data_IF_247595796193
#
_entry.id   IF_247595796193
#
_cell.length_a   1.000
_cell.length_b   1.000
_cell.length_c   1.000
_cell.angle_alpha   90.00
_cell.angle_beta   90.00
_cell.angle_gamma   90.00
#
_symmetry.space_group_name_H-M   'P 1'
#
loop_
_entity.id
_entity.type
_entity.pdbx_description
1 polymer ?
#
# COMPACT_ATOMS: atom_id res chain seq x y z
N UNK A 1 -95.18 27.74 0.80
CA UNK A 1 -94.21 27.75 0.74
C UNK A 1 -93.36 26.41 1.70
N UNK A 2 -92.32 25.96 1.27
CA UNK A 2 -91.41 24.65 1.81
C UNK A 2 -92.78 22.81 2.54
N UNK A 3 -91.95 21.97 0.98
CA UNK A 3 -90.55 21.80 0.86
C UNK A 3 -90.24 20.41 1.38
N UNK A 4 -90.19 19.57 1.18
CA UNK A 4 -89.22 17.93 1.34
C UNK A 4 -88.05 17.91 1.49
N UNK A 5 -87.60 17.28 2.77
CA UNK A 5 -86.65 16.01 1.97
C UNK A 5 -86.23 15.77 3.06
N UNK A 6 -86.15 14.03 3.61
CA UNK A 6 -85.20 13.16 3.48
C UNK A 6 -83.59 12.81 4.92
N UNK A 7 -84.12 11.35 5.23
CA UNK A 7 -83.29 10.72 5.91
C UNK A 7 -81.67 10.99 4.91
N UNK A 8 -80.77 11.42 5.57
CA UNK A 8 -79.51 10.82 5.69
C UNK A 8 -78.59 10.07 6.75
N UNK A 9 -78.32 9.11 6.55
CA UNK A 9 -77.50 8.41 7.36
C UNK A 9 -76.11 8.70 7.40
N UNK A 10 -75.30 8.73 8.65
CA UNK A 10 -73.65 9.17 9.12
C UNK A 10 -73.25 7.49 8.72
N UNK A 11 -72.16 7.72 7.77
CA UNK A 11 -71.51 6.91 7.80
C UNK A 11 -69.89 7.51 8.35
N UNK A 12 -69.61 7.08 9.10
CA UNK A 12 -68.37 7.94 10.26
C UNK A 12 -67.35 6.72 9.87
N UNK A 13 -66.18 6.99 8.34
CA UNK A 13 -65.06 6.14 8.29
C UNK A 13 -64.00 6.93 8.49
N UNK A 14 -63.63 5.53 10.40
CA UNK A 14 -62.60 6.00 10.69
C UNK A 14 -60.99 5.70 10.13
N UNK A 15 -60.14 6.61 9.29
CA UNK A 15 -59.41 7.02 8.59
C UNK A 15 -58.09 6.42 9.67
N UNK A 16 -57.50 4.84 10.05
CA UNK A 16 -56.70 4.95 11.13
C UNK A 16 -55.24 5.61 10.05
N UNK A 17 -54.61 6.47 10.29
CA UNK A 17 -53.44 7.00 9.84
C UNK A 17 -51.97 5.82 10.64
N UNK A 18 -51.88 4.45 10.06
CA UNK A 18 -50.87 3.87 10.89
C UNK A 18 -49.34 4.71 9.80
N UNK A 19 -48.84 5.47 10.80
CA UNK A 19 -47.73 6.04 10.40
C UNK A 19 -46.49 5.30 10.39
N UNK A 20 -46.32 4.67 8.95
CA UNK A 20 -45.01 3.75 9.20
C UNK A 20 -43.52 4.61 9.62
N UNK A 21 -43.66 4.71 11.15
CA UNK A 21 -42.38 4.74 11.26
C UNK A 21 -40.98 4.19 10.31
N UNK A 22 -40.70 4.76 9.32
CA UNK A 22 -39.09 4.27 8.42
C UNK A 22 -38.43 4.49 9.10
N UNK A 23 -37.83 3.39 9.75
CA UNK A 23 -36.33 3.20 10.34
C UNK A 23 -35.32 3.48 9.06
N UNK A 24 -34.61 4.70 9.47
CA UNK A 24 -33.93 5.53 8.37
C UNK A 24 -32.66 4.77 8.67
N UNK A 25 -32.32 3.49 7.99
CA UNK A 25 -30.76 3.07 7.76
C UNK A 25 -29.83 4.46 7.83
N UNK A 26 -29.24 4.02 9.03
CA UNK A 26 -28.07 5.21 9.18
C UNK A 26 -27.39 4.98 7.87
N UNK A 27 -27.35 6.58 6.90
CA UNK A 27 -27.00 6.30 5.78
C UNK A 27 -25.58 6.55 6.39
N UNK A 28 -24.57 5.31 5.22
CA UNK A 28 -23.12 5.27 5.91
C UNK A 28 -22.37 6.15 4.71
N UNK A 29 -21.30 6.58 5.68
CA UNK A 29 -20.95 7.56 5.27
C UNK A 29 -19.47 7.31 4.16
N UNK A 30 -19.49 8.16 2.70
CA UNK A 30 -18.16 7.65 1.99
C UNK A 30 -16.82 7.49 2.60
N UNK A 31 -15.84 6.58 2.76
CA UNK A 31 -14.75 6.89 3.43
C UNK A 31 -14.19 5.69 2.78
N UNK A 32 -12.19 6.22 2.74
CA UNK A 32 -11.37 4.93 2.47
C UNK A 32 -10.71 3.82 3.34
N UNK A 33 -10.71 3.39 2.78
CA UNK A 33 -10.03 1.83 4.07
C UNK A 33 -8.64 2.00 2.90
N UNK A 34 -7.65 1.70 3.32
CA UNK A 34 -6.41 1.63 3.05
C UNK A 34 -5.51 1.06 4.19
N UNK A 35 -4.56 0.13 3.68
CA UNK A 35 -3.52 -1.13 3.85
C UNK A 35 -2.32 -0.89 3.61
N UNK A 36 -1.31 -1.47 4.77
CA UNK A 36 0.34 -1.39 4.64
C UNK A 36 0.40 -3.10 4.10
N UNK A 37 1.73 -2.78 3.42
CA UNK A 37 2.40 -4.28 2.73
C UNK A 37 3.02 -4.73 4.47
N UNK A 38 3.14 -5.69 4.67
CA UNK A 38 4.01 -6.33 6.01
C UNK A 38 5.23 -7.15 5.50
N UNK A 39 5.83 -7.18 6.18
CA UNK A 39 7.07 -8.35 6.28
C UNK A 39 7.35 -9.20 7.62
N UNK A 40 7.31 -9.92 7.90
CA UNK A 40 7.88 -10.78 8.48
C UNK A 40 8.52 -12.46 8.30
N UNK A 41 8.90 -13.18 9.38
CA UNK A 41 9.32 -14.74 9.31
C UNK A 41 8.21 -15.61 9.54
N UNK A 42 8.68 -16.89 8.95
CA UNK A 42 7.43 -17.91 9.51
C UNK A 42 7.77 -18.07 10.89
N UNK A 43 6.04 -18.38 11.18
CA UNK A 43 6.13 -18.52 12.89
C UNK A 43 6.23 -17.16 13.40
N UNK A 44 6.24 -16.14 12.98
CA UNK A 44 6.80 -15.07 13.36
C UNK A 44 4.91 -14.07 13.33
N UNK A 45 4.95 -13.38 14.80
CA UNK A 45 3.63 -12.58 14.83
C UNK A 45 4.10 -11.12 13.72
N UNK A 46 2.76 -10.91 13.32
CA UNK A 46 2.83 -9.69 12.46
C UNK A 46 1.78 -8.89 12.52
N UNK A 47 2.04 -7.69 12.75
CA UNK A 47 0.36 -6.94 12.76
C UNK A 47 0.35 -6.21 11.10
N UNK A 48 -0.76 -6.12 10.71
CA UNK A 48 -1.38 -5.57 9.79
C UNK A 48 -2.31 -4.37 10.18
N UNK A 49 -1.43 -3.03 9.91
CA UNK A 49 -1.95 -1.87 10.01
C UNK A 49 -3.61 -1.51 9.02
N UNK A 50 -4.54 -1.14 9.00
CA UNK A 50 -5.26 -0.71 8.64
C UNK A 50 -5.77 1.01 8.79
N UNK A 51 -6.09 1.46 7.96
CA UNK A 51 -6.15 3.17 7.95
C UNK A 51 -7.60 2.86 7.81
N UNK A 52 -9.08 3.91 8.07
CA UNK A 52 -10.48 4.17 7.72
C UNK A 52 -10.20 5.37 7.82
N UNK A 53 -10.66 6.24 6.57
CA UNK A 53 -10.93 7.69 6.65
C UNK A 53 -11.84 8.59 6.45
N UNK A 54 -12.81 9.09 6.66
CA UNK A 54 -14.15 9.47 6.52
C UNK A 54 -13.45 11.02 5.33
N UNK A 55 -14.34 11.40 4.10
CA UNK A 55 -14.12 12.14 3.06
C UNK A 55 -15.23 13.04 3.58
N UNK A 56 -15.20 14.39 4.49
CA UNK A 56 -15.90 15.23 4.53
C UNK A 56 -15.73 16.27 3.74
N UNK A 57 -16.66 17.76 3.86
CA UNK A 57 -16.56 18.90 3.12
C UNK A 57 -15.43 19.67 2.86
N UNK A 58 -14.44 19.81 4.26
CA UNK A 58 -13.34 20.65 4.31
C UNK A 58 -12.39 19.21 4.94
N UNK A 59 -12.29 18.74 4.81
CA UNK A 59 -10.67 17.85 4.69
C UNK A 59 -11.10 15.99 5.32
N UNK A 60 -9.92 15.24 4.65
CA UNK A 60 -10.39 13.96 5.14
C UNK A 60 -9.46 13.50 6.28
N UNK A 61 -10.82 12.93 7.35
CA UNK A 61 -10.43 12.43 8.91
C UNK A 61 -10.39 11.12 9.23
N UNK A 62 -9.56 11.03 10.10
CA UNK A 62 -9.36 9.50 10.69
C UNK A 62 -11.02 8.78 11.66
N UNK A 63 -10.88 7.97 10.65
CA UNK A 63 -12.55 7.38 11.16
C UNK A 63 -12.26 6.34 12.24
N UNK A 64 -12.79 6.76 13.98
CA UNK A 64 -12.72 6.07 14.81
C UNK A 64 -14.02 5.04 15.19
N UNK A 65 -13.88 3.97 15.93
CA UNK A 65 -15.04 3.06 16.63
C UNK A 65 -15.52 2.23 15.63
N UNK A 66 -14.35 2.23 14.28
CA UNK A 66 -15.61 1.36 12.94
C UNK A 66 -14.34 -0.03 13.19
N UNK A 67 -15.27 -1.19 12.92
CA UNK A 67 -14.93 -2.40 13.38
C UNK A 67 -14.68 -2.79 11.52
N UNK A 68 -13.18 -3.21 11.67
CA UNK A 68 -12.72 -3.86 10.61
C UNK A 68 -11.94 -5.91 10.69
N UNK A 69 -12.60 -6.36 9.92
CA UNK A 69 -11.88 -7.52 9.89
C UNK A 69 -10.80 -7.98 8.56
N UNK A 70 -10.13 -9.03 9.23
CA UNK A 70 -8.67 -9.21 8.26
C UNK A 70 -9.12 -10.86 7.81
N UNK A 71 -9.14 -10.73 6.25
CA UNK A 71 -9.30 -11.61 5.48
C UNK A 71 -7.73 -12.64 4.85
N UNK A 72 -7.92 -13.61 5.18
CA UNK A 72 -6.47 -14.53 4.51
C UNK A 72 -7.22 -16.19 3.74
N UNK A 73 -7.32 -16.14 2.86
CA UNK A 73 -7.68 -17.15 2.13
C UNK A 73 -8.92 -17.70 2.40
N UNK A 74 -10.01 -16.32 2.33
CA UNK A 74 -11.61 -16.34 2.45
C UNK A 74 -11.87 -16.42 3.44
N UNK A 75 -11.11 -16.28 4.92
CA UNK A 75 -11.31 -16.82 6.46
C UNK A 75 -10.92 -15.17 6.74
N UNK A 76 -12.08 -15.07 8.13
CA UNK A 76 -11.39 -13.99 8.91
C UNK A 76 -10.41 -14.64 10.05
N UNK A 77 -9.13 -14.03 9.99
CA UNK A 77 -8.15 -14.25 10.92
C UNK A 77 -8.20 -13.59 12.35
N UNK A 78 -8.69 -12.51 12.00
CA UNK A 78 -8.37 -11.04 13.14
C UNK A 78 -9.38 -9.90 12.98
N UNK A 79 -10.18 -10.01 13.76
CA UNK A 79 -11.11 -8.84 13.88
C UNK A 79 -9.91 -7.63 14.64
N UNK A 80 -10.53 -6.20 14.52
CA UNK A 80 -10.19 -4.84 15.73
C UNK A 80 -11.09 -3.83 15.25
N UNK A 81 -11.34 -3.20 16.30
CA UNK A 81 -11.54 -1.75 15.85
C UNK A 81 -10.62 -0.60 15.67
N UNK A 82 -11.31 0.78 14.92
CA UNK A 82 -10.43 1.91 14.45
C UNK A 82 -9.96 2.85 15.70
N UNK A 83 -8.96 3.01 16.14
CA UNK A 83 -8.89 3.71 17.27
C UNK A 83 -8.96 5.48 16.71
N UNK A 84 -9.02 6.37 17.40
CA UNK A 84 -9.20 7.99 17.71
C UNK A 84 -8.58 8.37 15.93
N UNK A 85 -7.35 8.38 15.74
CA UNK A 85 -6.59 8.50 14.46
C UNK A 85 -7.28 7.38 13.06
N UNK A 86 -8.10 6.56 13.41
CA UNK A 86 -8.84 5.96 12.52
C UNK A 86 -7.90 4.69 12.00
N UNK A 87 -6.64 4.53 12.89
CA UNK A 87 -5.86 3.15 12.59
C UNK A 87 -6.77 2.28 13.54
N UNK A 88 -6.84 0.10 12.99
CA UNK A 88 -6.27 -0.38 13.57
C UNK A 88 -5.71 -1.44 13.55
N UNK A 89 -4.90 -2.38 14.26
CA UNK A 89 -4.01 -3.32 14.72
C UNK A 89 -4.68 -4.91 14.28
N UNK A 90 -4.53 -5.63 13.31
CA UNK A 90 -4.63 -6.72 13.44
C UNK A 90 -3.34 -7.87 13.32
N UNK A 91 -3.43 -8.16 14.40
CA UNK A 91 -2.30 -9.37 14.33
C UNK A 91 -2.85 -10.43 13.38
N UNK A 92 -1.41 -11.09 13.12
CA UNK A 92 -1.80 -12.81 12.57
C UNK A 92 0.22 -12.71 12.25
N UNK A 93 0.03 -14.57 12.71
CA UNK A 93 0.69 -15.17 12.45
C UNK A 93 0.81 -16.55 11.28
N UNK A 94 1.63 -15.81 10.22
CA UNK A 94 1.87 -17.04 9.18
C UNK A 94 2.75 -18.07 9.97
N UNK A 95 2.49 -19.39 8.84
CA UNK A 95 2.94 -20.49 9.45
C UNK A 95 4.11 -20.91 7.96
N UNK A 96 3.52 -20.53 6.83
CA UNK A 96 4.47 -20.59 5.78
C UNK A 96 4.92 -19.38 4.94
N UNK A 97 6.14 -19.56 4.45
CA UNK A 97 6.90 -18.69 4.14
C UNK A 97 6.31 -18.58 2.26
N UNK A 98 5.70 -16.89 1.88
CA UNK A 98 5.93 -16.82 0.82
C UNK A 98 4.80 -15.54 1.01
N UNK A 99 4.41 -14.91 -0.38
CA UNK A 99 3.63 -13.86 -0.44
C UNK A 99 1.68 -14.26 0.32
N UNK A 100 1.57 -13.88 1.34
CA UNK A 100 0.63 -13.81 1.53
C UNK A 100 -0.63 -13.00 1.36
N UNK A 101 -1.39 -12.47 0.12
CA UNK A 101 -2.02 -11.68 0.22
C UNK A 101 -3.56 -11.77 1.28
N UNK A 102 -4.02 -10.48 1.20
CA UNK A 102 -5.05 -10.42 2.52
C UNK A 102 -5.88 -9.19 2.10
N UNK A 103 -7.21 -8.84 2.68
CA UNK A 103 -8.07 -8.27 2.41
C UNK A 103 -8.17 -7.81 3.81
N UNK A 104 -8.05 -6.40 3.93
CA UNK A 104 -9.27 -6.15 5.12
C UNK A 104 -10.76 -5.05 4.66
N UNK A 105 -11.76 -5.65 5.24
CA UNK A 105 -13.00 -5.17 5.27
C UNK A 105 -13.56 -4.76 6.11
N UNK A 106 -14.31 -3.51 6.24
CA UNK A 106 -15.51 -2.80 7.31
C UNK A 106 -16.42 -3.70 7.48
N UNK A 107 -16.35 -3.99 9.27
CA UNK A 107 -17.45 -5.01 9.59
C UNK A 107 -18.89 -4.61 8.95
N UNK A 108 -19.94 -4.83 9.60
CA UNK A 108 -21.41 -4.72 9.19
C UNK A 108 -21.77 -3.91 9.37
N UNK A 109 -21.61 -3.52 10.82
CA UNK A 109 -21.76 -2.42 11.70
C UNK A 109 -20.89 -1.13 11.44
N UNK A 110 -20.31 -0.96 11.03
CA UNK A 110 -19.55 0.34 10.00
C UNK A 110 -20.51 1.32 9.88
N UNK A 111 -20.37 2.62 10.13
CA UNK A 111 -20.88 3.52 9.66
C UNK A 111 -20.71 4.10 8.40
N UNK A 112 -19.42 3.87 7.85
CA UNK A 112 -18.62 3.78 6.61
C UNK A 112 -18.84 2.65 5.61
N UNK A 113 -19.34 3.30 4.79
CA UNK A 113 -19.71 2.47 3.30
C UNK A 113 -19.03 1.26 3.17
N UNK A 114 -19.20 0.08 2.99
CA UNK A 114 -18.78 -1.17 2.42
C UNK A 114 -17.33 -0.77 1.54
N UNK A 115 -16.24 -0.97 2.63
CA UNK A 115 -14.61 -0.45 1.63
C UNK A 115 -14.07 -1.66 1.80
N UNK A 116 -13.26 -1.97 0.84
CA UNK A 116 -11.90 -3.65 0.94
C UNK A 116 -10.32 -2.91 0.77
N UNK A 117 -9.90 -2.97 1.00
CA UNK A 117 -8.25 -3.13 0.76
C UNK A 117 -7.74 -4.23 0.84
N UNK A 118 -6.98 -4.50 -0.36
CA UNK A 118 -5.60 -5.66 -0.77
C UNK A 118 -4.57 -5.31 0.12
N UNK A 119 -4.08 -6.32 0.27
CA UNK A 119 -2.58 -6.42 0.86
C UNK A 119 -1.56 -7.17 0.78
N UNK A 120 0.01 -7.17 0.61
CA UNK A 120 0.32 -8.43 0.77
C UNK A 120 1.49 -8.40 2.04
N UNK A 121 1.26 -9.60 2.76
CA UNK A 121 2.08 -10.06 3.76
C UNK A 121 2.92 -10.85 3.29
N UNK A 122 4.56 -10.02 3.11
CA UNK A 122 5.69 -10.98 3.15
C UNK A 122 6.27 -11.83 3.87
N UNK A 123 6.31 -13.14 3.84
CA UNK A 123 6.80 -14.15 4.82
C UNK A 123 7.66 -14.98 4.62
N UNK A 124 9.31 -14.10 4.87
CA UNK A 124 10.63 -14.69 4.17
C UNK A 124 11.38 -15.57 5.26
N UNK A 125 11.79 -16.37 5.01
CA UNK A 125 13.26 -16.77 5.88
C UNK A 125 14.60 -15.30 5.84
N UNK A 126 14.88 -15.71 7.49
CA UNK A 126 15.92 -14.64 7.50
C UNK A 126 17.22 -15.03 6.49
N UNK A 127 17.34 -15.69 6.50
CA UNK A 127 18.57 -16.52 5.83
C UNK A 127 18.55 -15.96 3.62
N UNK A 128 16.89 -15.89 3.44
CA UNK A 128 16.77 -15.79 2.10
C UNK A 128 17.35 -14.48 1.68
N UNK A 129 18.26 -14.39 0.54
CA UNK A 129 18.67 -13.28 0.04
C UNK A 129 17.62 -12.06 -0.43
N UNK A 130 18.54 -11.19 0.01
CA UNK A 130 17.00 -9.70 -0.54
C UNK A 130 17.44 -8.88 -1.43
N UNK A 131 17.10 -8.44 -1.95
CA UNK A 131 17.94 -7.29 -2.94
C UNK A 131 16.54 -6.06 -3.16
N UNK A 132 16.68 -4.84 -2.68
CA UNK A 132 16.14 -3.79 -2.63
C UNK A 132 16.39 -3.21 -3.98
N UNK A 133 15.28 -2.27 -4.86
CA UNK A 133 15.21 -1.92 -5.99
C UNK A 133 14.20 -0.86 -5.64
N UNK A 134 14.82 0.46 -6.07
CA UNK A 134 14.03 1.92 -5.82
C UNK A 134 13.15 1.78 -7.29
N UNK A 135 12.12 2.45 -6.54
CA UNK A 135 11.02 2.07 -7.62
C UNK A 135 11.21 3.39 -9.12
N UNK A 136 12.13 4.20 -8.72
CA UNK A 136 12.86 5.42 -9.69
C UNK A 136 13.58 4.65 -10.73
N UNK A 137 14.22 3.53 -10.54
CA UNK A 137 15.06 2.46 -10.84
C UNK A 137 13.95 1.80 -12.43
N UNK A 138 13.23 1.74 -11.82
CA UNK A 138 11.82 0.98 -12.76
C UNK A 138 11.05 1.58 -13.33
N UNK A 139 11.52 3.18 -13.83
CA UNK A 139 10.45 3.96 -14.34
C UNK A 139 11.25 4.55 -15.48
N UNK A 140 10.76 4.72 -16.67
CA UNK A 140 11.32 5.39 -18.07
C UNK A 140 10.59 6.62 -17.64
N UNK A 141 11.54 7.17 -17.04
CA UNK A 141 11.35 9.28 -16.53
C UNK A 141 12.57 9.66 -17.47
N UNK A 142 12.47 10.85 -18.10
CA UNK A 142 13.63 11.74 -18.47
C UNK A 142 14.56 12.51 -17.28
N UNK A 143 15.76 11.84 -17.59
CA UNK A 143 16.64 11.99 -16.92
C UNK A 143 16.82 13.47 -15.89
N UNK A 144 16.60 13.49 -14.78
CA UNK A 144 16.71 14.66 -14.34
C UNK A 144 15.62 14.79 -13.33
N UNK A 145 14.03 14.20 -13.17
CA UNK A 145 12.83 13.98 -12.30
C UNK A 145 13.72 13.00 -11.41
N UNK A 146 14.55 13.23 -10.14
CA UNK A 146 14.79 12.38 -9.43
C UNK A 146 13.71 11.63 -8.23
N UNK A 147 12.82 11.59 -8.39
CA UNK A 147 11.74 12.09 -7.35
C UNK A 147 10.78 10.98 -8.02
N UNK A 148 10.34 10.04 -7.54
CA UNK A 148 8.79 9.30 -7.58
C UNK A 148 7.64 9.82 -6.83
N UNK A 149 7.42 10.67 -7.63
CA UNK A 149 6.42 11.80 -7.62
C UNK A 149 4.93 11.25 -7.80
N UNK A 150 4.22 10.52 -6.29
CA UNK A 150 2.75 10.67 -6.97
C UNK A 150 2.43 11.88 -6.71
N UNK A 151 1.88 12.71 -7.98
CA UNK A 151 1.32 14.33 -7.42
C UNK A 151 0.20 13.79 -7.64
N UNK A 152 -1.07 14.24 -6.93
CA UNK A 152 -2.51 14.28 -7.37
C UNK A 152 -2.95 15.05 -8.44
N UNK A 153 -3.82 14.74 -9.72
CA UNK A 153 -4.25 15.42 -10.66
C UNK A 153 -3.15 15.37 -12.37
N UNK A 154 -2.03 14.71 -11.77
CA UNK A 154 -1.05 13.82 -13.02
C UNK A 154 -0.96 12.24 -13.14
N UNK A 155 -2.48 11.75 -13.06
CA UNK A 155 -2.74 10.35 -12.95
C UNK A 155 -2.50 10.08 -14.56
N UNK A 156 -2.26 11.00 -15.56
CA UNK A 156 -1.92 10.32 -17.51
C UNK A 156 -1.01 10.31 -17.90
N UNK A 157 0.61 10.60 -17.32
CA UNK A 157 1.51 10.40 -17.56
C UNK A 157 1.78 8.88 -16.91
N UNK A 158 1.03 8.12 -17.88
CA UNK A 158 1.60 6.39 -17.83
C UNK A 158 3.11 6.48 -18.15
N UNK A 159 4.19 6.25 -16.22
CA UNK A 159 5.25 5.86 -16.29
C UNK A 159 5.37 4.98 -16.82
N UNK A 160 6.05 4.95 -17.85
CA UNK A 160 6.47 3.57 -18.48
C UNK A 160 7.09 2.67 -17.85
N UNK A 161 7.40 1.55 -17.89
CA UNK A 161 8.60 0.75 -16.61
C UNK A 161 9.63 0.93 -17.90
N UNK A 162 10.84 0.42 -17.56
CA UNK A 162 12.20 0.54 -18.03
C UNK A 162 12.14 -0.71 -18.90
N UNK A 163 12.41 -0.37 -20.10
CA UNK A 163 12.78 -2.14 -21.06
C UNK A 163 13.17 -2.98 -20.04
N UNK A 164 12.89 -3.91 -20.00
CA UNK A 164 13.46 -5.59 -19.77
C UNK A 164 13.41 -5.31 -18.34
N UNK A 165 13.21 -4.66 -17.50
CA UNK A 165 13.12 -4.38 -15.96
C UNK A 165 12.88 -5.54 -15.54
N UNK A 166 11.40 -5.65 -15.57
CA UNK A 166 10.48 -6.13 -15.31
C UNK A 166 10.38 -8.11 -15.62
N UNK A 167 11.17 -8.80 -17.13
CA UNK A 167 11.58 -9.22 -17.09
C UNK A 167 13.03 -10.18 -16.70
N UNK A 168 13.50 -8.78 -16.40
CA UNK A 168 15.53 -9.46 -15.80
C UNK A 168 15.24 -9.27 -14.34
N UNK A 169 14.38 -8.21 -13.66
CA UNK A 169 14.06 -8.67 -12.06
C UNK A 169 13.04 -9.82 -11.38
N UNK A 170 12.18 -10.76 -12.28
CA UNK A 170 11.69 -11.79 -12.96
C UNK A 170 12.51 -12.85 -12.38
N UNK A 171 13.71 -13.12 -13.52
CA UNK A 171 14.71 -13.79 -13.39
C UNK A 171 15.93 -13.95 -12.58
N UNK A 172 15.76 -12.71 -11.54
CA UNK A 172 16.33 -12.95 -10.15
C UNK A 172 15.62 -12.92 -9.09
N UNK A 173 13.71 -12.87 -9.06
CA UNK A 173 13.67 -13.66 -8.05
C UNK A 173 13.14 -14.52 -7.79
N UNK A 174 12.98 -15.05 -8.89
CA UNK A 174 12.31 -16.60 -10.05
C UNK A 174 13.05 -17.89 -8.75
N UNK A 175 14.11 -17.77 -8.51
CA UNK A 175 14.49 -18.82 -7.47
C UNK A 175 15.78 -18.28 -6.60
N UNK A 176 16.12 -17.34 -6.44
CA UNK A 176 17.42 -16.30 -5.72
C UNK A 176 17.19 -15.40 -4.71
N UNK A 177 16.56 -14.41 -5.13
CA UNK A 177 16.34 -13.21 -4.27
C UNK A 177 14.74 -12.84 -4.36
N UNK A 178 14.28 -12.35 -2.60
CA UNK A 178 13.54 -11.88 -2.43
C UNK A 178 13.79 -10.52 -2.94
N UNK A 179 12.32 -9.71 -3.33
CA UNK A 179 12.90 -7.87 -3.71
C UNK A 179 12.13 -7.05 -2.47
N UNK A 180 12.67 -6.27 -2.75
CA UNK A 180 12.04 -5.32 -1.34
C UNK A 180 11.54 -4.27 -2.83
N UNK A 181 11.16 -3.08 -2.85
CA UNK A 181 10.76 -2.28 -3.33
C UNK A 181 11.23 -1.07 -2.57
N UNK A 182 11.06 -0.13 -2.86
CA UNK A 182 11.82 1.35 -1.73
C UNK A 182 11.00 2.33 -2.48
N UNK A 183 10.00 2.78 -1.98
CA UNK A 183 9.03 3.95 -2.66
C UNK A 183 9.29 5.24 -1.36
N UNK A 184 9.78 6.24 -2.52
CA UNK A 184 9.75 7.60 -1.38
C UNK A 184 8.56 8.52 -1.45
N UNK A 185 7.98 9.36 -0.59
CA UNK A 185 7.36 10.21 -0.67
C UNK A 185 7.74 11.70 -0.20
N UNK A 186 7.42 12.77 -0.87
CA UNK A 186 7.41 13.86 -0.46
C UNK A 186 6.50 14.39 1.02
N UNK A 187 7.21 15.27 1.76
CA UNK A 187 6.27 15.67 2.37
C UNK A 187 5.39 16.62 2.13
N UNK A 188 4.11 15.89 2.79
CA UNK A 188 2.84 16.99 2.16
C UNK A 188 2.01 15.87 0.88
N UNK A 189 2.98 14.82 0.72
CA UNK A 189 2.23 14.05 -0.46
C UNK A 189 0.75 12.93 0.49
N UNK A 190 0.15 12.14 -0.72
CA UNK A 190 -0.83 11.21 0.23
C UNK A 190 0.08 10.65 1.19
N UNK A 191 -1.44 9.93 1.73
CA UNK A 191 -0.95 9.06 2.81
C UNK A 191 0.61 7.77 2.40
N UNK A 192 0.89 7.39 3.37
CA UNK A 192 1.93 6.10 3.29
C UNK A 192 1.01 5.05 2.77
N UNK A 193 -0.14 4.84 3.45
CA UNK A 193 -0.97 3.47 2.82
C UNK A 193 -1.65 3.70 1.29
N UNK A 194 -1.59 5.01 1.00
CA UNK A 194 -2.00 4.95 -0.49
C UNK A 194 -1.15 4.58 -1.57
N UNK A 195 0.26 5.65 -0.87
CA UNK A 195 1.78 5.33 -1.71
C UNK A 195 1.83 3.81 -1.97
N UNK A 196 1.90 2.80 -0.59
CA UNK A 196 1.78 1.70 -0.77
C UNK A 196 0.68 1.45 -1.90
N UNK A 197 -0.62 1.10 -1.52
CA UNK A 197 -1.55 1.00 -2.54
C UNK A 197 -0.95 1.04 -4.05
N UNK A 198 -0.53 2.25 -4.27
CA UNK A 198 -0.78 2.72 -5.99
C UNK A 198 0.71 2.36 -6.53
N UNK A 199 1.44 2.03 -5.65
CA UNK A 199 3.33 1.50 -6.35
C UNK A 199 2.89 -0.28 -5.98
N UNK A 200 2.04 -0.48 -5.49
CA UNK A 200 1.63 -2.13 -5.73
C UNK A 200 0.95 -2.50 -7.07
N UNK A 201 -0.33 -1.57 -7.40
CA UNK A 201 -0.77 -1.57 -8.77
C UNK A 201 -0.33 -0.95 -9.85
N UNK A 202 0.49 -0.32 -9.96
CA UNK A 202 1.61 -0.03 -10.74
C UNK A 202 2.46 -1.08 -11.22
N UNK A 203 3.11 -1.81 -10.14
CA UNK A 203 4.21 -2.97 -10.23
C UNK A 203 3.16 -4.40 -10.85
N UNK A 204 1.72 -4.57 -10.41
CA UNK A 204 0.99 -5.78 -10.91
C UNK A 204 0.43 -5.54 -12.32
N UNK A 205 0.10 -4.14 -12.39
CA UNK A 205 0.10 -3.95 -14.27
C UNK A 205 1.05 -3.93 -14.86
N UNK A 206 2.61 -3.56 -14.52
CA UNK A 206 3.79 -3.53 -15.25
C UNK A 206 4.30 -5.21 -15.38
N UNK A 207 3.65 -6.23 -14.42
CA UNK A 207 3.88 -7.31 -14.37
C UNK A 207 5.50 -7.75 -13.73
N UNK A 208 6.02 -6.31 -12.75
CA UNK A 208 6.69 -6.86 -11.80
C UNK A 208 6.51 -7.79 -10.81
N UNK A 209 7.09 -8.84 -10.43
CA UNK A 209 7.58 -9.67 -9.77
C UNK A 209 7.02 -9.76 -8.37
N UNK A 210 6.15 -10.52 -7.37
CA UNK A 210 5.11 -10.03 -6.18
C UNK A 210 6.56 -9.57 -4.91
N UNK A 211 6.66 -8.51 -4.31
CA UNK A 211 7.28 -8.29 -3.11
C UNK A 211 6.85 -7.23 -1.94
N UNK A 212 8.02 -7.20 -1.22
CA UNK A 212 7.57 -5.82 0.14
C UNK A 212 7.78 -4.91 -0.30
N UNK A 213 6.80 -3.83 -0.42
CA UNK A 213 6.71 -2.57 -0.93
C UNK A 213 7.17 -1.54 0.54
N UNK A 214 8.17 -1.31 0.24
CA UNK A 214 8.26 -0.15 1.67
C UNK A 214 8.45 1.30 1.06
N UNK A 215 7.95 2.24 1.83
CA UNK A 215 7.67 3.33 1.76
C UNK A 215 8.03 4.18 2.59
N UNK A 216 8.98 4.97 2.37
CA UNK A 216 9.85 6.22 3.28
C UNK A 216 9.40 7.61 2.76
N UNK A 217 9.85 8.58 3.82
CA UNK A 217 10.09 10.14 3.29
C UNK A 217 11.23 10.28 2.46
N UNK A 218 11.32 11.11 1.64
CA UNK A 218 11.99 11.41 0.95
C UNK A 218 13.27 11.64 1.12
N UNK A 219 13.78 12.06 2.78
CA UNK A 219 15.01 12.35 3.30
C UNK A 219 16.06 11.56 3.44
N UNK A 220 17.09 12.15 3.13
CA UNK A 220 18.19 11.38 2.52
C UNK A 220 18.83 10.46 3.92
N UNK A 221 18.17 10.46 4.82
CA UNK A 221 18.71 9.68 5.99
C UNK A 221 18.01 8.16 6.18
N UNK A 222 16.78 8.19 5.56
CA UNK A 222 15.27 7.40 6.26
C UNK A 222 15.50 6.23 5.72
N UNK A 223 15.79 5.95 4.80
CA UNK A 223 16.99 4.48 4.10
C UNK A 223 17.60 4.12 4.81
N UNK A 224 18.97 4.67 4.69
CA UNK A 224 19.79 4.21 5.74
C UNK A 224 19.81 3.89 6.87
N UNK A 225 18.86 4.82 7.89
CA UNK A 225 17.76 4.52 9.12
C UNK A 225 17.42 2.93 9.05
N UNK A 226 16.30 2.62 7.88
CA UNK A 226 15.44 1.56 7.40
C UNK A 226 16.21 0.67 6.90
N UNK A 227 17.34 0.50 6.50
CA UNK A 227 18.40 -0.38 6.51
C UNK A 227 19.05 -0.91 7.83
N UNK A 228 19.41 -0.11 8.56
CA UNK A 228 20.02 -0.03 10.19
C UNK A 228 19.06 -0.88 10.75
N UNK A 229 17.71 -0.26 10.71
CA UNK A 229 16.81 -0.80 11.63
C UNK A 229 16.20 -2.28 10.70
N UNK A 230 16.10 -2.82 9.79
CA UNK A 230 15.92 -4.05 8.96
C UNK A 230 17.61 -5.10 9.53
N UNK A 231 18.50 -4.52 9.17
CA UNK A 231 19.73 -5.43 10.03
C UNK A 231 19.39 -5.69 11.27
N UNK A 232 19.65 -4.68 12.49
CA UNK A 232 19.10 -5.44 13.82
C UNK A 232 17.84 -5.91 13.85
N UNK A 233 17.02 -6.11 12.96
CA UNK A 233 15.95 -7.31 13.11
C UNK A 233 16.31 -8.21 12.57
N UNK A 234 17.47 -8.55 11.65
CA UNK A 234 17.53 -9.62 11.63
C UNK A 234 17.61 -9.96 10.34
N UNK A 235 17.11 -9.16 8.52
CA UNK A 235 17.39 -9.19 7.90
C UNK A 235 19.28 -8.86 7.00
N UNK A 236 19.68 -9.63 7.50
CA UNK A 236 20.98 -9.48 7.05
C UNK A 236 21.52 -10.14 6.24
N UNK A 237 20.40 -10.44 5.39
CA UNK A 237 20.83 -10.56 3.80
C UNK A 237 20.31 -9.72 2.41
N UNK A 238 19.48 -8.30 3.18
CA UNK A 238 19.79 -7.57 2.47
C UNK A 238 21.37 -6.49 2.37
N UNK A 239 21.91 -6.95 1.27
CA UNK A 239 22.83 -6.61 0.78
C UNK A 239 23.51 -5.82 -0.35
N UNK A 240 22.76 -5.90 -1.69
CA UNK A 240 22.36 -5.20 -2.55
C UNK A 240 21.56 -4.39 -2.17
N UNK A 241 21.60 -3.09 -3.43
CA UNK A 241 20.01 -1.92 -3.67
C UNK A 241 20.63 -1.85 -5.35
N UNK A 242 19.60 -1.95 -5.96
CA UNK A 242 19.54 -1.40 -7.16
C UNK A 242 18.74 -0.29 -7.01
N UNK A 243 19.35 0.81 -7.92
CA UNK A 243 18.95 2.25 -7.84
C UNK A 243 19.25 2.90 -8.98
N UNK A 244 18.53 3.92 -9.01
CA UNK A 244 18.56 4.85 -10.43
C UNK A 244 19.49 6.03 -9.51
N UNK A 245 18.75 6.45 -8.24
CA UNK A 245 19.66 7.70 -7.68
C UNK A 245 21.13 7.55 -6.71
N UNK A 246 21.08 9.06 -7.00
CA UNK A 246 22.83 9.24 -6.24
C UNK A 246 22.25 9.03 -4.93
N UNK A 247 21.44 9.33 -3.77
CA UNK A 247 20.88 9.19 -2.59
C UNK A 247 20.72 7.91 -2.20
N UNK A 248 19.69 7.01 -3.27
CA UNK A 248 19.58 5.16 -2.67
C UNK A 248 21.01 4.49 -2.86
N UNK A 249 21.86 4.90 -3.78
CA UNK A 249 23.61 4.31 -3.81
C UNK A 249 24.23 4.58 -2.41
N UNK A 250 24.36 5.69 -1.84
CA UNK A 250 25.09 6.25 -0.87
C UNK A 250 24.31 5.29 0.49
N UNK A 251 22.95 5.13 0.24
CA UNK A 251 22.23 4.89 1.91
C UNK A 251 23.52 3.01 1.82
N UNK A 252 23.36 2.24 0.19
CA UNK A 252 23.82 1.26 0.67
C UNK A 252 25.47 1.09 1.06
N UNK A 253 26.06 2.36 0.25
CA UNK A 253 27.33 2.38 -0.18
C UNK A 253 28.24 2.41 1.77
N UNK A 254 27.53 3.63 2.39
CA UNK A 254 27.92 4.27 3.66
C UNK A 254 27.81 2.82 4.69
N UNK A 255 26.90 2.34 4.45
CA UNK A 255 26.92 0.85 5.26
C UNK A 255 27.98 -0.43 4.25
N UNK A 256 28.79 -0.33 3.46
CA UNK A 256 29.39 -1.27 2.94
C UNK A 256 28.61 -2.10 2.33
N UNK A 257 27.80 -1.76 2.16
CA UNK A 257 26.99 -2.85 1.45
C UNK A 257 27.07 -2.40 0.16
N UNK A 258 26.53 -2.98 -1.10
CA UNK A 258 26.82 -3.19 -2.34
C UNK A 258 25.86 -2.29 -2.78
N UNK A 259 25.91 -1.46 -4.37
CA UNK A 259 24.79 -0.69 -4.91
C UNK A 259 25.57 -0.91 -6.70
N UNK A 260 24.38 -0.98 -7.01
CA UNK A 260 23.96 -1.27 -8.75
C UNK A 260 23.25 -0.02 -9.19
N UNK A 261 24.07 0.93 -10.01
CA UNK A 261 22.78 1.54 -10.26
C UNK A 261 22.78 1.63 -11.98
N UNK A 262 21.19 1.61 -11.99
CA UNK A 262 20.46 1.69 -13.33
C UNK A 262 19.58 2.75 -13.93
N UNK A 263 19.37 3.33 -14.98
CA UNK A 263 20.20 3.14 -15.98
C UNK A 263 21.43 3.63 -16.06
N UNK A 264 22.85 3.53 -16.35
CA UNK A 264 24.01 4.52 -16.47
C UNK A 264 23.69 6.19 -16.04
N UNK A 265 23.81 6.04 -14.69
CA UNK A 265 23.78 7.73 -14.88
C UNK A 265 24.82 8.34 -15.53
N UNK A 266 24.34 9.89 -15.17
CA UNK A 266 25.53 10.83 -16.42
C UNK A 266 26.89 10.80 -15.69
N UNK A 267 27.95 11.27 -16.19
CA UNK A 267 29.20 11.10 -15.72
C UNK A 267 29.71 12.38 -14.67
N UNK A 268 30.10 11.05 -13.80
CA UNK A 268 29.82 11.86 -12.44
C UNK A 268 28.73 12.12 -10.95
N UNK A 269 28.03 11.38 -11.40
CA UNK A 269 26.72 11.34 -10.62
C UNK A 269 26.74 9.66 -9.83
N UNK A 270 27.23 8.72 -10.25
CA UNK A 270 27.65 7.73 -9.69
C UNK A 270 28.59 7.37 -8.85
N UNK A 271 28.19 7.44 -7.58
CA UNK A 271 29.12 7.44 -6.52
C UNK A 271 30.19 6.22 -6.79
N UNK A 272 31.75 6.75 -6.79
CA UNK A 272 32.79 5.79 -6.81
C UNK A 272 33.13 4.62 -6.73
N UNK A 273 31.95 4.14 -5.41
CA UNK A 273 31.92 2.58 -5.50
C UNK A 273 30.70 1.35 -6.15
N UNK A 274 30.16 2.54 -6.15
CA UNK A 274 28.89 1.97 -6.78
C UNK A 274 29.21 1.21 -8.36
N UNK A 275 28.63 0.15 -8.51
CA UNK A 275 28.58 -0.64 -9.63
C UNK A 275 27.68 0.23 -10.47
N UNK A 276 27.96 0.08 -12.35
CA UNK A 276 27.15 0.84 -12.81
C UNK A 276 26.82 -0.02 -13.97
N UNK A 277 25.56 -0.30 -14.02
CA UNK A 277 25.09 -1.27 -15.38
C UNK A 277 23.92 -0.31 -16.35
N UNK A 278 24.55 -0.71 -17.86
CA UNK A 278 24.28 0.52 -18.74
C UNK A 278 22.17 0.42 -18.46
N UNK A 279 21.83 -0.91 -18.63
CA UNK A 279 20.30 -1.36 -18.70
C UNK A 279 20.12 -2.57 -17.93
N UNK A 280 18.77 -2.69 -17.69
CA UNK A 280 18.49 -4.21 -16.62
C UNK A 280 19.03 -5.21 -17.18
N UNK A 281 19.48 -5.25 -18.61
CA UNK A 281 19.67 -6.95 -18.91
C UNK A 281 21.16 -6.84 -18.23
N UNK A 282 21.89 -5.58 -17.97
CA UNK A 282 23.21 -5.89 -17.57
C UNK A 282 23.36 -5.89 -16.04
N UNK A 283 22.28 -5.52 -15.49
CA UNK A 283 22.03 -5.53 -13.64
C UNK A 283 22.88 -6.80 -13.44
N UNK A 284 22.02 -8.24 -13.83
CA UNK A 284 22.43 -9.38 -13.09
C UNK A 284 24.08 -9.88 -13.52
N UNK A 285 24.97 -9.12 -14.34
CA UNK A 285 26.15 -9.40 -14.72
C UNK A 285 27.22 -8.48 -13.16
N UNK A 286 26.03 -7.51 -12.87
CA UNK A 286 26.56 -6.16 -11.53
C UNK A 286 26.13 -7.42 -10.67
N UNK A 287 25.29 -7.51 -10.32
CA UNK A 287 25.08 -8.74 -9.00
C UNK A 287 26.19 -9.86 -8.36
#
# INVERSE_FOLDING_TARGET
>A
MSVFFRRAGFFTILFFCIATTTLSAAEKVPGTLTVLDSLTAPNQPATIIATVTKTGPLAQAGSGGEPLELFIAGNVVATAMTGTDGRASLPYTPKAKGAVPFTVRAGTTSGVALTEAGGNLAVWERRSPIVAVEMAALMDSAVGEGTTVIKPGKESEVRRPMPDAAEELSKLTQFYYNVLYVVTMEKGATSRDQANAHARQWLTDQKFPIGHILVLPSDQEALGAKLDEMHLAGWKQLKTGIGRTKVFAEAFLQRRLEAVMVPEPAKGEAPRKAKVAKDWKDVRKKM
#
